data_IF_739307091497
#
_entry.id   IF_739307091497
#
_cell.length_a   1.000
_cell.length_b   1.000
_cell.length_c   1.000
_cell.angle_alpha   90.00
_cell.angle_beta   90.00
_cell.angle_gamma   90.00
#
_symmetry.space_group_name_H-M   'P 1'
#
loop_
_entity.id
_entity.type
_entity.pdbx_description
1 polymer ?
#
# COMPACT_ATOMS: atom_id res chain seq x y z
N UNK A 1 -22.89 40.85 -1.60
CA UNK A 1 -24.55 40.23 -1.10
C UNK A 1 -23.12 39.23 0.06
N UNK A 2 -23.19 39.91 0.90
CA UNK A 2 -22.83 38.85 2.21
C UNK A 2 -23.83 37.18 2.77
N UNK A 3 -23.47 36.45 2.14
CA UNK A 3 -24.22 35.01 2.27
C UNK A 3 -23.09 35.03 4.24
N UNK A 4 -23.67 35.14 5.06
CA UNK A 4 -23.28 34.50 6.54
C UNK A 4 -23.94 33.48 6.15
N UNK A 5 -23.11 32.17 6.32
CA UNK A 5 -23.22 30.94 6.92
C UNK A 5 -23.20 31.36 8.56
N UNK A 6 -24.99 30.71 8.68
CA UNK A 6 -24.92 30.46 10.52
C UNK A 6 -24.19 29.17 10.84
N UNK A 7 -23.12 29.96 11.84
CA UNK A 7 -22.80 28.57 12.29
C UNK A 7 -23.58 28.75 13.68
N UNK A 8 -24.75 27.73 13.80
CA UNK A 8 -25.53 28.13 15.11
C UNK A 8 -24.17 28.70 16.52
N UNK A 9 -24.60 29.54 16.37
CA UNK A 9 -24.46 30.25 17.91
C UNK A 9 -24.75 28.86 18.60
N UNK A 10 -24.00 28.16 19.56
CA UNK A 10 -23.82 27.38 20.01
C UNK A 10 -23.81 28.97 21.17
N UNK A 11 -25.12 28.63 21.77
CA UNK A 11 -25.54 29.24 22.95
C UNK A 11 -24.86 28.04 23.47
N UNK A 12 -24.15 27.84 24.45
CA UNK A 12 -24.07 27.57 25.76
C UNK A 12 -24.82 27.75 27.01
N UNK A 13 -25.88 27.54 26.31
CA UNK A 13 -26.97 27.86 27.42
C UNK A 13 -26.36 27.54 28.94
N UNK A 14 -26.26 28.24 29.67
CA UNK A 14 -25.26 28.09 30.88
C UNK A 14 -25.95 26.55 31.25
N UNK A 15 -25.02 25.65 31.31
CA UNK A 15 -25.24 24.55 32.40
C UNK A 15 -25.52 24.98 33.30
N UNK A 16 -26.90 25.36 33.66
CA UNK A 16 -27.25 25.03 34.74
C UNK A 16 -27.34 24.44 35.99
N UNK A 17 -25.77 24.03 36.02
CA UNK A 17 -24.98 22.62 37.30
C UNK A 17 -25.00 24.26 38.36
N UNK A 18 -26.19 24.49 38.73
CA UNK A 18 -26.25 25.53 39.96
C UNK A 18 -26.96 24.17 40.70
N UNK A 19 -26.04 23.75 41.48
CA UNK A 19 -26.83 23.11 43.15
C UNK A 19 -27.34 24.50 43.84
N UNK A 20 -28.97 24.62 43.42
CA UNK A 20 -29.79 25.64 44.06
C UNK A 20 -29.53 24.72 45.13
N UNK A 21 -28.06 25.96 45.88
CA UNK A 21 -28.32 25.48 47.46
C UNK A 21 -29.20 26.60 47.75
N UNK A 22 -30.81 26.51 48.49
CA UNK A 22 -32.00 27.30 48.45
C UNK A 22 -31.58 27.84 49.74
N UNK A 23 -30.76 27.42 50.82
CA UNK A 23 -30.22 28.00 52.11
C UNK A 23 -29.74 28.70 51.97
N UNK A 24 -28.56 29.48 51.19
CA UNK A 24 -27.34 29.95 50.80
C UNK A 24 -27.89 31.23 50.30
N UNK A 25 -29.04 31.23 49.11
CA UNK A 25 -29.91 32.46 48.46
C UNK A 25 -30.42 33.41 49.52
N UNK A 26 -30.69 33.13 51.14
CA UNK A 26 -31.80 33.88 51.85
C UNK A 26 -30.82 34.62 53.15
N UNK A 27 -29.45 34.39 52.89
CA UNK A 27 -28.66 35.58 53.85
C UNK A 27 -28.19 36.78 53.55
N UNK A 28 -28.35 37.20 54.14
CA UNK A 28 -28.93 39.15 53.04
C UNK A 28 -27.88 39.61 53.09
N UNK A 29 -26.27 39.47 53.60
CA UNK A 29 -24.85 39.90 53.52
C UNK A 29 -24.89 39.90 51.90
N UNK A 30 -25.25 38.80 51.20
CA UNK A 30 -24.98 37.67 50.20
C UNK A 30 -25.58 38.43 48.87
N UNK A 31 -26.32 39.09 49.25
CA UNK A 31 -27.02 40.15 48.16
C UNK A 31 -26.93 41.43 47.80
N UNK A 32 -25.52 41.75 48.83
CA UNK A 32 -24.86 43.32 48.40
C UNK A 32 -24.08 42.69 46.80
N UNK A 33 -24.27 43.84 45.75
CA UNK A 33 -23.78 43.99 44.61
C UNK A 33 -23.04 44.61 44.34
N UNK A 34 -22.10 44.37 44.20
CA UNK A 34 -20.12 44.68 43.40
C UNK A 34 -20.19 44.47 41.84
N UNK A 35 -19.58 45.42 41.53
CA UNK A 35 -19.39 45.03 40.18
C UNK A 35 -20.55 44.50 39.04
N UNK A 36 -22.09 44.61 39.85
CA UNK A 36 -22.75 44.41 38.73
C UNK A 36 -22.91 42.96 39.20
N UNK A 37 -22.28 42.23 39.88
CA UNK A 37 -22.32 40.87 40.49
C UNK A 37 -22.86 40.75 41.76
N UNK A 38 -23.84 39.53 42.19
CA UNK A 38 -23.83 39.84 43.74
C UNK A 38 -22.35 39.03 44.55
N UNK A 39 -22.49 38.82 45.52
CA UNK A 39 -21.25 38.43 46.16
C UNK A 39 -21.40 36.73 46.18
N UNK A 40 -22.93 36.55 46.24
CA UNK A 40 -22.96 35.25 46.21
C UNK A 40 -22.33 34.34 44.40
N UNK A 41 -22.24 34.96 43.33
CA UNK A 41 -21.78 34.74 42.51
C UNK A 41 -20.07 34.77 42.41
N UNK A 42 -19.37 36.00 43.00
CA UNK A 42 -18.28 35.71 43.36
C UNK A 42 -17.87 34.63 44.46
N UNK A 43 -18.94 34.13 45.24
CA UNK A 43 -18.18 32.59 45.77
C UNK A 43 -18.28 31.68 45.40
N UNK A 44 -19.69 31.16 44.26
CA UNK A 44 -19.71 30.41 43.52
C UNK A 44 -18.13 30.06 42.47
N UNK A 45 -18.24 31.60 41.96
CA UNK A 45 -16.98 31.80 41.21
C UNK A 45 -15.67 31.37 41.63
N UNK A 46 -15.27 31.43 43.19
CA UNK A 46 -14.31 31.24 43.67
C UNK A 46 -13.97 29.70 44.39
N UNK A 47 -15.12 29.09 44.44
CA UNK A 47 -15.75 27.70 44.66
C UNK A 47 -15.12 27.02 43.62
N UNK A 48 -15.91 27.11 42.21
CA UNK A 48 -15.52 26.21 41.64
C UNK A 48 -14.26 26.53 40.91
N UNK A 49 -13.41 27.89 41.34
CA UNK A 49 -11.91 27.66 40.61
C UNK A 49 -10.74 27.07 41.68
N UNK A 50 -11.45 26.61 42.55
CA UNK A 50 -11.05 26.32 44.18
C UNK A 50 -10.99 24.83 43.80
N UNK A 51 -11.67 24.05 43.40
CA UNK A 51 -12.46 22.70 43.18
C UNK A 51 -11.73 22.53 42.13
N UNK A 52 -11.66 23.46 41.01
CA UNK A 52 -10.53 23.04 40.17
C UNK A 52 -8.96 22.74 40.33
N UNK A 53 -8.80 23.81 40.79
CA UNK A 53 -7.51 24.31 41.18
C UNK A 53 -7.10 23.22 42.21
N UNK A 54 -7.94 22.51 43.04
CA UNK A 54 -7.53 21.26 43.71
C UNK A 54 -7.05 20.15 42.94
N UNK A 55 -8.22 19.64 41.82
CA UNK A 55 -7.93 18.45 40.78
C UNK A 55 -7.06 18.48 40.21
N UNK A 56 -6.36 20.14 39.79
CA UNK A 56 -5.12 20.30 38.71
C UNK A 56 -3.83 19.70 39.93
N UNK A 57 -4.16 20.52 41.27
CA UNK A 57 -2.67 19.92 41.86
C UNK A 57 -3.07 18.48 41.99
N UNK A 58 -4.11 18.10 42.96
CA UNK A 58 -4.23 16.29 43.00
C UNK A 58 -3.56 15.63 42.00
N UNK A 59 -3.91 16.26 40.09
CA UNK A 59 -3.51 15.13 39.53
C UNK A 59 -2.43 14.33 39.14
N UNK A 60 -1.03 15.50 39.63
CA UNK A 60 0.38 14.80 39.92
C UNK A 60 0.32 13.86 40.68
N UNK A 61 -0.53 13.84 42.10
CA UNK A 61 0.02 12.77 42.96
C UNK A 61 -1.17 11.48 42.43
N UNK A 62 -1.88 11.81 42.08
CA UNK A 62 -2.81 10.48 41.26
C UNK A 62 -1.87 9.91 40.34
N UNK A 63 -1.72 10.49 39.25
CA UNK A 63 -1.12 10.35 37.98
C UNK A 63 0.31 9.13 38.46
N UNK A 64 1.11 10.18 39.36
CA UNK A 64 2.23 9.01 40.15
C UNK A 64 1.95 7.79 40.88
N UNK A 65 0.95 7.64 41.36
CA UNK A 65 0.27 6.78 41.92
C UNK A 65 0.40 5.81 41.06
N UNK A 66 -0.98 6.47 39.97
CA UNK A 66 -1.06 4.83 38.87
C UNK A 66 0.09 4.79 37.95
N UNK A 67 1.02 5.08 38.01
CA UNK A 67 2.67 4.58 37.50
C UNK A 67 3.11 3.64 38.36
N UNK A 68 3.09 3.42 40.08
CA UNK A 68 3.41 2.90 40.34
C UNK A 68 2.65 1.72 40.88
N UNK A 69 1.36 2.05 40.73
CA UNK A 69 0.51 0.48 40.58
C UNK A 69 0.26 -0.41 39.16
N UNK A 70 1.24 0.48 37.83
CA UNK A 70 1.35 -0.43 36.97
C UNK A 70 2.28 -1.18 36.35
N UNK A 71 2.55 -2.06 37.60
CA UNK A 71 4.16 -2.49 37.74
C UNK A 71 5.18 -2.08 36.74
N UNK A 72 5.66 -0.85 36.61
CA UNK A 72 7.46 -1.06 36.02
C UNK A 72 7.04 -0.82 34.49
N UNK A 73 6.38 -1.18 33.60
CA UNK A 73 5.90 -1.25 31.90
C UNK A 73 5.99 -0.23 31.79
N UNK A 74 7.72 0.45 31.78
CA UNK A 74 7.36 1.60 30.87
C UNK A 74 7.68 2.04 29.61
N UNK A 75 7.79 0.82 28.91
CA UNK A 75 7.59 1.06 27.20
C UNK A 75 6.03 0.92 26.27
N UNK A 76 5.03 0.99 27.21
CA UNK A 76 3.74 1.20 26.37
C UNK A 76 3.24 2.49 26.22
N UNK A 77 1.72 2.72 25.26
CA UNK A 77 1.32 3.42 24.62
C UNK A 77 0.40 4.59 26.04
N UNK A 78 0.37 3.84 26.96
CA UNK A 78 0.17 4.23 28.62
C UNK A 78 0.90 4.93 29.06
N UNK A 79 2.45 4.65 29.28
CA UNK A 79 3.30 5.38 29.70
C UNK A 79 3.64 6.87 29.19
N UNK A 80 3.40 7.04 27.04
CA UNK A 80 3.33 7.95 26.64
C UNK A 80 2.35 8.98 27.49
N UNK A 81 1.39 8.27 27.21
CA UNK A 81 -0.17 9.07 27.50
C UNK A 81 0.20 9.86 28.84
N UNK A 82 0.66 9.12 30.11
CA UNK A 82 0.65 9.78 30.93
C UNK A 82 1.76 10.38 30.97
N UNK A 83 3.10 10.68 30.43
CA UNK A 83 4.17 11.66 30.19
C UNK A 83 3.74 12.68 29.43
N UNK A 84 2.38 12.43 28.67
CA UNK A 84 2.07 14.24 27.65
C UNK A 84 1.22 14.33 28.80
N UNK A 85 0.08 14.18 29.76
CA UNK A 85 -0.90 14.35 30.72
C UNK A 85 0.48 15.46 32.08
N UNK A 86 1.19 14.66 32.06
CA UNK A 86 2.20 15.18 33.04
C UNK A 86 2.71 16.61 32.82
N UNK A 87 2.98 17.16 31.01
CA UNK A 87 3.89 17.55 30.86
C UNK A 87 2.89 18.81 30.23
N UNK A 88 1.38 18.48 30.65
CA UNK A 88 0.52 19.35 30.44
C UNK A 88 1.12 20.42 31.75
N UNK A 89 1.15 22.22 31.30
CA UNK A 89 1.64 23.01 31.83
C UNK A 89 0.65 23.06 33.11
N UNK A 90 0.72 23.21 34.58
CA UNK A 90 -0.20 23.58 35.24
C UNK A 90 -0.92 25.24 35.30
N UNK A 91 0.04 25.94 35.13
CA UNK A 91 -0.38 27.12 34.55
C UNK A 91 -1.18 27.54 33.84
N UNK A 92 -1.26 26.59 32.39
CA UNK A 92 -2.06 26.95 30.99
C UNK A 92 -3.64 26.88 31.89
N UNK A 93 -3.70 25.12 32.86
CA UNK A 93 -4.82 24.15 33.50
C UNK A 93 -5.27 25.75 34.59
N UNK A 94 -4.44 26.43 35.59
CA UNK A 94 -4.96 27.27 36.52
C UNK A 94 -5.61 28.38 35.31
N UNK A 95 -5.26 29.06 34.15
CA UNK A 95 -5.77 29.99 33.59
C UNK A 95 -7.29 29.08 32.70
N UNK A 96 -7.42 28.27 32.26
CA UNK A 96 -8.23 27.51 32.14
C UNK A 96 -9.39 27.64 32.90
N UNK A 97 -9.04 27.16 34.68
CA UNK A 97 -9.75 27.01 35.63
C UNK A 97 -10.23 28.12 35.55
N UNK A 98 -9.40 29.30 35.91
CA UNK A 98 -9.94 30.48 36.06
C UNK A 98 -10.89 31.49 34.86
N UNK A 99 -10.75 30.57 33.61
CA UNK A 99 -11.58 31.39 32.49
C UNK A 99 -12.85 31.02 32.77
N UNK A 100 -12.98 29.61 33.44
CA UNK A 100 -14.26 28.92 33.41
C UNK A 100 -14.78 29.49 34.55
N UNK A 101 -14.35 29.70 35.91
CA UNK A 101 -14.79 30.42 36.75
C UNK A 101 -15.80 31.68 36.53
N UNK A 102 -14.71 32.85 35.81
CA UNK A 102 -14.94 34.05 35.55
C UNK A 102 -16.05 34.44 34.46
N UNK A 103 -16.33 33.03 33.83
CA UNK A 103 -17.72 33.00 33.04
C UNK A 103 -19.06 32.98 34.07
N UNK A 104 -19.09 32.93 34.94
CA UNK A 104 -20.37 32.94 36.24
C UNK A 104 -20.32 34.51 36.47
N UNK A 105 -19.60 35.35 36.26
CA UNK A 105 -19.10 36.75 36.47
C UNK A 105 -19.64 37.37 35.37
N UNK A 106 -20.92 38.45 35.46
CA UNK A 106 -20.97 39.62 34.18
C UNK A 106 -19.69 40.50 34.63
N UNK A 107 -18.84 40.02 34.01
CA UNK A 107 -17.84 40.63 33.45
C UNK A 107 -18.33 42.48 32.14
N UNK A 108 -17.33 42.95 32.28
CA UNK A 108 -17.45 43.99 31.34
C UNK A 108 -17.00 43.94 29.92
N UNK A 109 -17.55 43.95 28.92
CA UNK A 109 -17.18 43.19 27.68
C UNK A 109 -15.97 43.38 27.19
N UNK A 110 -15.06 44.20 27.43
CA UNK A 110 -13.68 44.49 27.18
C UNK A 110 -12.61 42.93 28.09
N UNK A 111 -13.02 43.43 29.01
CA UNK A 111 -12.10 42.08 30.29
C UNK A 111 -12.97 40.81 30.02
N UNK A 112 -14.03 40.33 28.97
CA UNK A 112 -14.29 39.04 28.66
C UNK A 112 -13.70 38.97 27.40
N UNK A 113 -13.57 39.72 26.51
CA UNK A 113 -13.15 39.75 25.52
C UNK A 113 -11.63 39.33 25.72
N UNK A 114 -10.75 40.35 26.34
CA UNK A 114 -9.61 40.23 26.49
C UNK A 114 -8.96 39.15 27.27
N UNK A 115 -9.91 38.40 28.23
CA UNK A 115 -9.67 36.97 28.69
C UNK A 115 -9.95 36.11 27.94
N UNK A 116 -10.84 35.87 27.02
CA UNK A 116 -11.66 35.01 26.01
C UNK A 116 -10.12 35.02 24.98
N UNK A 117 -9.68 35.69 24.82
CA UNK A 117 -8.34 36.20 24.04
C UNK A 117 -7.37 35.47 24.42
N UNK A 118 -7.14 35.49 25.47
CA UNK A 118 -5.65 35.45 25.74
C UNK A 118 -5.94 33.91 26.52
N UNK A 119 -6.78 33.39 26.99
CA UNK A 119 -7.36 32.01 27.26
C UNK A 119 -6.64 31.14 25.93
N UNK A 120 -7.54 31.61 24.69
CA UNK A 120 -7.44 31.06 23.09
C UNK A 120 -6.07 30.61 23.15
N UNK A 121 -5.02 31.80 23.14
CA UNK A 121 -3.78 31.68 22.47
C UNK A 121 -2.73 30.74 23.22
N UNK A 122 -3.39 30.84 24.69
CA UNK A 122 -2.53 29.94 25.32
C UNK A 122 -2.47 28.35 25.25
N UNK A 123 -4.39 28.48 25.44
CA UNK A 123 -4.63 26.73 24.91
C UNK A 123 -4.29 26.19 23.65
N UNK A 124 -3.98 27.28 22.41
CA UNK A 124 -3.77 26.86 21.48
C UNK A 124 -2.29 26.67 21.10
N UNK A 125 -1.45 27.29 21.70
CA UNK A 125 -0.13 27.13 21.82
C UNK A 125 0.22 26.03 22.57
N UNK A 126 0.01 25.50 24.01
CA UNK A 126 -0.02 24.56 24.63
C UNK A 126 -1.11 23.23 23.51
N UNK A 127 -1.68 23.47 23.21
CA UNK A 127 -2.30 22.34 22.05
C UNK A 127 -1.10 21.91 20.96
N UNK A 128 -0.71 22.75 20.13
CA UNK A 128 0.63 22.60 19.02
C UNK A 128 1.77 22.29 19.95
N UNK A 129 2.25 22.54 20.98
CA UNK A 129 3.16 21.82 21.84
C UNK A 129 2.58 20.48 21.73
N UNK A 130 1.45 20.14 22.21
CA UNK A 130 1.38 18.45 22.86
C UNK A 130 1.33 17.57 21.59
N UNK A 131 0.61 18.41 20.43
CA UNK A 131 0.65 17.58 19.16
C UNK A 131 1.92 17.15 18.74
N UNK A 132 2.86 18.15 18.44
CA UNK A 132 4.10 18.31 18.34
C UNK A 132 5.12 17.18 18.99
N UNK A 133 4.57 17.22 20.30
CA UNK A 133 5.39 15.87 20.82
C UNK A 133 5.12 14.41 20.64
N UNK A 134 3.61 14.61 20.33
CA UNK A 134 2.76 13.02 19.39
C UNK A 134 3.77 12.77 18.01
N UNK A 135 3.79 14.06 17.63
CA UNK A 135 4.45 13.68 16.17
C UNK A 135 6.17 12.81 16.30
N UNK A 136 6.85 13.76 16.99
CA UNK A 136 8.59 13.40 17.94
C UNK A 136 8.34 12.04 18.13
N UNK A 137 7.31 11.51 19.25
CA UNK A 137 7.22 10.71 19.53
C UNK A 137 6.96 9.22 18.30
N UNK A 138 5.91 8.77 17.90
CA UNK A 138 5.70 8.06 16.72
C UNK A 138 6.69 7.94 15.62
N UNK A 139 7.70 9.24 15.46
CA UNK A 139 8.51 9.24 14.74
C UNK A 139 9.94 8.36 15.19
N UNK A 140 10.24 8.79 16.34
CA UNK A 140 11.15 7.79 17.10
C UNK A 140 11.02 6.24 17.53
N UNK A 141 9.66 6.28 17.86
CA UNK A 141 9.13 4.77 17.87
C UNK A 141 9.10 3.71 16.30
N UNK A 142 8.69 4.53 15.28
CA UNK A 142 8.95 4.23 14.46
C UNK A 142 10.60 3.60 13.98
N UNK A 143 11.67 4.79 14.57
CA UNK A 143 12.75 4.39 14.06
C UNK A 143 13.51 3.48 14.80
N UNK A 144 12.95 2.88 16.12
CA UNK A 144 13.21 1.76 16.81
C UNK A 144 12.42 0.55 16.46
N UNK A 145 11.47 0.35 15.60
CA UNK A 145 10.61 -0.77 15.04
C UNK A 145 12.22 -1.01 14.00
N UNK A 146 12.22 -0.11 13.00
CA UNK A 146 13.27 -0.41 11.61
C UNK A 146 14.39 -1.07 12.13
N UNK A 147 15.13 -1.16 13.37
CA UNK A 147 15.94 -1.56 14.29
C UNK A 147 17.46 -0.87 13.25
N UNK A 148 18.50 -0.71 13.75
CA UNK A 148 19.69 -0.60 13.28
C UNK A 148 20.30 -1.57 12.44
N UNK A 149 19.31 -1.85 10.91
CA UNK A 149 19.89 -2.58 9.92
C UNK A 149 20.14 -1.44 9.03
N UNK A 150 19.37 -0.17 9.02
CA UNK A 150 19.87 0.67 7.65
C UNK A 150 20.90 1.73 8.20
N UNK A 151 22.51 1.93 8.51
CA UNK A 151 23.13 2.93 9.03
C UNK A 151 24.01 3.24 8.06
N UNK A 152 23.30 3.56 6.64
CA UNK A 152 23.67 4.24 5.70
C UNK A 152 23.15 5.12 5.40
N UNK A 153 24.56 6.46 4.58
CA UNK A 153 24.22 7.85 4.38
C UNK A 153 22.73 8.18 3.58
N UNK A 154 21.54 6.99 4.44
CA UNK A 154 20.20 7.43 3.43
C UNK A 154 19.90 8.96 4.96
N UNK A 155 19.44 9.99 3.16
CA UNK A 155 19.05 11.27 3.67
C UNK A 155 17.87 10.82 5.04
N UNK A 156 17.96 11.44 5.99
CA UNK A 156 17.00 11.79 7.39
C UNK A 156 15.81 11.39 7.21
N UNK A 157 14.73 10.96 6.07
CA UNK A 157 13.22 10.90 5.32
C UNK A 157 12.47 11.16 6.64
N UNK A 158 12.86 10.78 7.95
CA UNK A 158 12.17 10.50 8.45
C UNK A 158 12.17 12.10 9.14
N UNK A 159 13.16 12.57 9.58
CA UNK A 159 13.25 13.81 10.09
C UNK A 159 13.01 15.13 8.84
N UNK A 160 12.93 15.03 8.25
CA UNK A 160 11.98 15.42 7.00
C UNK A 160 10.30 15.60 6.70
N UNK A 161 9.97 14.25 7.08
CA UNK A 161 8.56 13.96 7.44
C UNK A 161 8.20 14.96 8.38
N UNK A 162 8.56 14.64 8.96
CA UNK A 162 8.78 15.42 10.73
C UNK A 162 8.51 16.66 10.72
N UNK A 163 9.46 17.37 10.22
CA UNK A 163 9.69 18.74 9.66
C UNK A 163 8.45 19.07 8.93
N UNK A 164 7.58 18.47 7.87
CA UNK A 164 6.82 18.90 7.62
C UNK A 164 5.37 18.95 8.40
N UNK A 165 5.15 17.74 8.93
CA UNK A 165 4.71 17.92 10.01
C UNK A 165 3.96 18.75 11.04
N UNK A 166 5.36 19.17 11.42
CA UNK A 166 5.47 20.09 12.54
C UNK A 166 4.96 21.81 11.91
N UNK A 167 5.30 21.83 10.67
CA UNK A 167 4.89 23.16 10.06
C UNK A 167 3.53 23.07 9.85
N UNK A 168 3.02 22.15 9.40
CA UNK A 168 1.31 21.74 9.04
C UNK A 168 0.74 21.74 10.88
N UNK A 169 1.17 21.79 11.93
CA UNK A 169 0.22 21.74 12.91
C UNK A 169 0.53 23.59 13.51
N UNK A 170 1.75 23.77 13.12
CA UNK A 170 1.85 25.13 13.47
C UNK A 170 1.45 26.18 12.68
N UNK A 171 1.25 25.94 11.25
CA UNK A 171 0.04 26.97 10.56
C UNK A 171 -1.27 26.55 10.82
N UNK A 172 -1.51 25.21 10.87
CA UNK A 172 -2.82 25.21 11.76
C UNK A 172 -3.25 26.07 12.83
N UNK A 173 -2.57 25.68 13.88
CA UNK A 173 -2.03 26.69 14.98
C UNK A 173 -3.06 28.04 15.03
N UNK A 174 -1.56 28.50 13.98
CA UNK A 174 -1.80 30.31 13.88
C UNK A 174 -2.86 30.75 13.58
N UNK A 175 -3.62 29.91 12.34
CA UNK A 175 -4.64 29.93 11.56
C UNK A 175 -5.81 30.17 12.76
N UNK A 176 -5.66 29.22 13.61
CA UNK A 176 -6.57 28.60 14.15
C UNK A 176 -6.40 30.43 15.95
N UNK A 177 -5.54 31.06 15.56
CA UNK A 177 -5.28 31.35 16.84
C UNK A 177 -6.17 33.27 16.08
N UNK A 178 -5.88 33.01 14.67
CA UNK A 178 -5.97 34.56 14.11
C UNK A 178 -7.55 34.45 13.51
N UNK A 179 -8.30 33.37 13.58
CA UNK A 179 -9.97 32.81 13.79
C UNK A 179 -10.18 34.10 15.12
N UNK A 180 -9.56 33.11 16.21
CA UNK A 180 -10.38 33.55 17.27
C UNK A 180 -9.98 34.72 17.42
N UNK A 181 -9.07 35.55 17.21
CA UNK A 181 -8.73 37.04 16.89
C UNK A 181 -10.13 37.98 16.38
N UNK A 182 -10.61 37.34 15.39
CA UNK A 182 -11.99 37.95 14.65
C UNK A 182 -11.24 37.99 12.92
N UNK A 183 -9.80 37.42 12.73
CA UNK A 183 -9.37 37.82 11.32
C UNK A 183 -9.83 36.84 10.14
N UNK A 184 -10.91 37.24 9.64
CA UNK A 184 -10.89 36.63 8.50
C UNK A 184 -9.99 35.62 7.83
N UNK A 185 -9.92 33.80 7.82
CA UNK A 185 -8.98 33.22 7.77
C UNK A 185 -9.00 32.73 6.89
N UNK A 186 -10.67 33.13 6.22
CA UNK A 186 -11.16 32.05 4.72
C UNK A 186 -10.31 31.76 3.55
N UNK A 187 -9.29 33.07 3.32
CA UNK A 187 -8.45 33.37 2.31
C UNK A 187 -7.44 32.51 2.27
N UNK A 188 -6.80 32.17 3.40
CA UNK A 188 -5.77 31.68 3.50
C UNK A 188 -6.22 30.57 3.46
N UNK A 189 -7.53 29.64 4.32
CA UNK A 189 -7.32 28.32 3.66
C UNK A 189 -7.92 28.11 2.49
N UNK A 190 -8.49 28.67 1.73
CA UNK A 190 -8.61 28.43 0.46
C UNK A 190 -7.37 28.27 -0.27
N UNK A 191 -6.67 29.51 -0.18
CA UNK A 191 -5.36 29.56 -0.66
C UNK A 191 -4.37 28.19 -0.67
N UNK A 192 -3.98 27.08 0.89
CA UNK A 192 -3.86 26.63 1.19
C UNK A 192 -4.40 25.11 0.89
N UNK A 193 -5.38 25.35 0.42
CA UNK A 193 -6.24 23.96 -0.34
C UNK A 193 -5.96 23.59 -1.50
N UNK A 194 -6.10 24.95 -2.49
CA UNK A 194 -5.57 24.89 -3.50
C UNK A 194 -3.99 24.60 -3.75
N UNK A 195 -3.12 25.19 -3.09
CA UNK A 195 -1.83 24.78 -2.96
C UNK A 195 -1.59 23.03 -2.42
N UNK A 196 -2.43 22.30 -1.66
CA UNK A 196 -2.82 21.27 -1.16
C UNK A 196 -2.76 20.38 -2.06
N UNK A 197 -3.89 20.78 -2.98
CA UNK A 197 -4.47 19.88 -4.46
C UNK A 197 -3.45 19.74 -5.10
N UNK A 198 -2.82 20.95 -5.37
CA UNK A 198 -1.55 20.61 -6.72
C UNK A 198 -0.30 20.12 -5.68
N UNK A 199 -0.06 20.30 -4.65
CA UNK A 199 0.98 19.12 -3.95
C UNK A 199 0.31 17.69 -4.15
N UNK A 200 -1.01 17.24 -3.62
CA UNK A 200 -1.60 15.90 -3.94
C UNK A 200 -1.90 15.53 -5.54
N UNK A 201 -1.82 16.44 -6.66
CA UNK A 201 -1.91 15.58 -7.81
C UNK A 201 -0.05 15.37 -8.12
N UNK A 202 0.71 16.67 -7.51
CA UNK A 202 2.17 16.35 -7.93
C UNK A 202 3.06 15.38 -7.64
N UNK A 203 2.08 14.65 -5.96
CA UNK A 203 2.22 13.16 -5.45
C UNK A 203 1.65 11.95 -5.54
N UNK A 204 0.82 12.11 -6.55
CA UNK A 204 0.34 11.16 -6.77
C UNK A 204 0.74 9.59 -7.49
N UNK A 205 1.86 9.83 -8.12
CA UNK A 205 2.63 8.50 -8.59
C UNK A 205 3.08 7.84 -7.61
N UNK A 206 3.50 9.04 -6.29
CA UNK A 206 4.56 8.14 -5.54
C UNK A 206 2.96 7.55 -4.54
N UNK A 207 1.85 7.69 -4.57
CA UNK A 207 0.82 7.31 -3.66
C UNK A 207 0.62 6.16 -4.36
N UNK A 208 0.62 6.43 -5.87
CA UNK A 208 0.21 5.19 -6.29
C UNK A 208 1.13 3.72 -6.07
N UNK A 209 2.03 4.23 -6.00
CA UNK A 209 2.99 3.07 -6.29
C UNK A 209 3.08 2.48 -4.50
N UNK A 210 2.97 3.45 -3.71
CA UNK A 210 2.78 3.08 -2.26
C UNK A 210 1.50 2.21 -1.95
N UNK A 211 0.18 2.60 -2.49
CA UNK A 211 -1.03 1.97 -2.64
C UNK A 211 -0.57 0.24 -2.78
N UNK A 212 0.05 0.98 -4.24
CA UNK A 212 0.13 -0.72 -5.24
C UNK A 212 1.24 -1.30 -4.43
N UNK A 213 2.00 -1.41 -4.13
CA UNK A 213 2.23 -2.55 -2.83
C UNK A 213 1.73 -2.70 -1.62
N UNK A 214 0.78 -1.99 -0.71
CA UNK A 214 -0.21 -2.13 -0.09
C UNK A 214 -1.15 -3.50 -0.82
N UNK A 215 -2.02 -3.28 -2.06
CA UNK A 215 -2.28 -4.19 -2.79
C UNK A 215 -1.76 -5.76 -3.10
N UNK A 216 -0.41 -5.20 -3.48
CA UNK A 216 0.53 -6.52 -4.08
C UNK A 216 0.53 -7.27 -1.72
N UNK A 217 1.32 -6.90 -0.71
CA UNK A 217 1.02 -7.48 0.53
C UNK A 217 -0.48 -8.19 0.97
N UNK A 218 -1.59 -7.29 0.45
CA UNK A 218 -2.95 -8.05 0.74
C UNK A 218 -3.31 -9.36 0.14
N UNK A 219 -3.26 -8.77 -1.67
CA UNK A 219 -3.69 -9.80 -2.43
C UNK A 219 -2.33 -11.10 -2.95
N UNK A 220 -1.72 -10.55 -2.84
CA UNK A 220 -0.68 -11.64 -2.96
C UNK A 220 -0.90 -11.93 -4.13
N UNK A 221 -0.87 -11.90 -5.22
CA UNK A 221 -1.25 -12.15 -6.91
C UNK A 221 0.36 -12.68 -6.83
N UNK A 222 1.52 -12.09 -6.51
CA UNK A 222 3.23 -13.29 -6.49
C UNK A 222 3.87 -12.45 -5.16
N UNK A 223 4.72 -13.43 -4.48
CA UNK A 223 5.64 -13.21 -3.83
C UNK A 223 7.08 -13.13 -3.72
N UNK A 224 8.12 -12.75 -3.07
CA UNK A 224 9.38 -13.23 -2.76
C UNK A 224 9.56 -14.26 -3.16
N UNK A 225 10.42 -14.33 -4.22
CA UNK A 225 10.91 -16.18 -5.13
C UNK A 225 9.90 -16.30 -5.92
N UNK A 226 8.25 -16.50 -6.31
CA UNK A 226 7.92 -16.38 -7.48
C UNK A 226 8.74 -15.94 -8.66
N UNK A 227 8.46 -17.02 -9.69
CA UNK A 227 8.71 -16.50 -11.35
C UNK A 227 7.76 -16.03 -11.52
N UNK A 228 7.85 -14.84 -12.29
CA UNK A 228 6.30 -14.28 -12.73
C UNK A 228 7.08 -13.72 -14.27
N UNK A 229 6.00 -13.56 -15.07
CA UNK A 229 6.18 -12.66 -16.37
C UNK A 229 5.29 -11.83 -16.59
N UNK A 230 6.20 -10.65 -16.97
CA UNK A 230 5.50 -9.82 -16.94
C UNK A 230 5.69 -8.60 -18.57
N UNK A 231 4.17 -8.47 -19.51
CA UNK A 231 4.78 -8.76 -20.86
C UNK A 231 5.52 -9.44 -21.44
N UNK A 232 6.90 -8.69 -21.80
CA UNK A 232 7.98 -9.49 -22.49
C UNK A 232 9.02 -9.72 -21.67
N UNK A 233 9.07 -9.53 -20.39
CA UNK A 233 10.30 -9.86 -19.16
C UNK A 233 9.86 -10.72 -18.51
N UNK A 234 10.88 -11.56 -17.81
CA UNK A 234 10.63 -13.09 -17.07
C UNK A 234 11.57 -12.59 -15.83
N UNK A 235 11.44 -13.62 -14.63
CA UNK A 235 12.35 -13.38 -13.66
C UNK A 235 11.61 -13.92 -12.36
N UNK A 236 12.65 -13.94 -11.53
CA UNK A 236 12.36 -14.24 -10.09
C UNK A 236 12.13 -13.10 -9.11
N UNK A 237 11.11 -13.04 -8.04
CA UNK A 237 10.72 -12.07 -7.59
C UNK A 237 11.90 -11.52 -6.48
N UNK A 238 12.77 -10.82 -6.47
CA UNK A 238 13.48 -11.13 -5.33
C UNK A 238 13.30 -10.02 -3.94
N UNK A 239 12.43 -9.22 -4.22
CA UNK A 239 12.08 -8.10 -3.63
C UNK A 239 10.98 -6.83 -3.78
N UNK A 240 10.05 -6.90 -2.64
CA UNK A 240 8.83 -6.25 -2.44
C UNK A 240 9.13 -4.84 -1.86
N UNK A 241 9.66 -3.74 -2.59
CA UNK A 241 9.76 -2.59 -1.85
C UNK A 241 8.58 -1.59 -1.62
N UNK A 242 8.09 -0.52 -0.82
CA UNK A 242 7.30 0.13 -0.79
C UNK A 242 6.62 1.03 -2.15
N UNK A 243 8.38 1.37 -3.49
CA UNK A 243 7.79 2.11 -4.61
C UNK A 243 8.00 1.18 -6.16
N UNK A 244 9.11 0.16 -5.37
CA UNK A 244 9.41 -0.61 -6.14
C UNK A 244 9.75 -2.15 -6.43
N UNK A 245 9.10 -3.08 -6.92
CA UNK A 245 9.55 -4.13 -6.85
C UNK A 245 10.90 -4.87 -7.44
N UNK A 246 11.71 -5.81 -7.31
CA UNK A 246 13.13 -5.84 -7.90
C UNK A 246 12.77 -7.68 -8.65
N UNK A 247 13.37 -7.36 -9.57
CA UNK A 247 13.06 -8.74 -10.47
C UNK A 247 13.87 -9.19 -10.93
N UNK A 248 14.99 -10.38 -10.71
CA UNK A 248 15.96 -10.90 -11.44
C UNK A 248 16.01 -11.54 -12.41
N UNK A 249 15.88 -11.40 -13.55
CA UNK A 249 15.88 -11.98 -15.13
C UNK A 249 16.32 -13.30 -15.10
N UNK A 250 16.05 -14.11 -15.92
CA UNK A 250 16.57 -15.37 -16.16
C UNK A 250 18.42 -15.58 -16.65
N UNK A 251 18.50 -13.86 -17.67
CA UNK A 251 19.57 -13.39 -17.82
C UNK A 251 20.76 -13.14 -16.81
N UNK A 252 20.00 -12.74 -15.95
CA UNK A 252 20.95 -12.48 -14.51
C UNK A 252 20.82 -10.47 -14.08
N UNK A 253 20.29 -10.19 -15.27
CA UNK A 253 20.24 -8.52 -14.73
C UNK A 253 18.82 -8.47 -13.93
N UNK A 254 19.16 -7.10 -13.16
CA UNK A 254 18.18 -6.58 -12.23
C UNK A 254 17.19 -5.98 -12.94
N UNK A 255 15.77 -5.98 -13.48
CA UNK A 255 14.48 -5.37 -13.56
C UNK A 255 13.72 -4.85 -12.12
N UNK A 256 13.68 -3.24 -12.41
CA UNK A 256 13.16 -2.81 -11.14
C UNK A 256 11.79 -2.12 -12.07
N UNK A 257 11.07 -2.49 -11.69
CA UNK A 257 9.21 -1.90 -11.73
C UNK A 257 9.04 -1.38 -10.63
N UNK A 258 7.83 -0.25 -11.33
CA UNK A 258 7.49 0.75 -10.01
C UNK A 258 6.54 -0.07 -9.70
N UNK A 259 5.47 -0.59 -8.29
CA UNK A 259 4.37 -1.47 -7.73
C UNK A 259 3.00 -0.78 -8.80
N UNK A 260 2.89 0.29 -8.87
CA UNK A 260 1.88 0.69 -9.58
C UNK A 260 1.70 -0.11 -11.26
N UNK A 261 3.22 0.04 -12.01
CA UNK A 261 3.40 -0.82 -13.22
C UNK A 261 2.77 -2.20 -13.32
N UNK A 262 3.46 -2.53 -12.29
CA UNK A 262 3.15 -4.09 -12.16
C UNK A 262 1.44 -4.49 -11.85
N UNK A 263 0.82 -3.53 -10.77
CA UNK A 263 -0.54 -4.01 -10.67
C UNK A 263 -1.45 -3.68 -11.70
N UNK A 264 -1.01 -2.90 -12.71
CA UNK A 264 -1.52 -2.60 -13.94
C UNK A 264 -1.72 -3.40 -14.96
N UNK A 265 -0.27 -4.42 -14.88
CA UNK A 265 -0.29 -5.16 -16.07
C UNK A 265 -0.64 -6.73 -15.38
N UNK A 266 -0.64 -6.90 -16.96
CA UNK A 266 -0.95 -8.64 -16.83
C UNK A 266 0.56 -9.39 -16.17
N UNK A 267 0.01 -10.33 -15.05
CA UNK A 267 0.92 -10.77 -14.94
C UNK A 267 0.51 -12.59 -14.36
N UNK A 268 1.77 -13.55 -15.36
CA UNK A 268 1.60 -14.62 -15.07
C UNK A 268 2.87 -15.45 -14.10
N UNK A 269 1.90 -15.89 -13.13
CA UNK A 269 2.81 -16.51 -11.79
C UNK A 269 3.09 -17.75 -12.16
N UNK A 270 4.28 -18.65 -12.61
CA UNK A 270 4.12 -19.47 -12.82
C UNK A 270 4.27 -20.86 -11.54
N UNK A 271 5.00 -19.65 -10.52
CA UNK A 271 5.03 -20.63 -9.12
C UNK A 271 3.57 -21.39 -8.31
N UNK A 272 2.90 -20.03 -9.21
CA UNK A 272 1.35 -21.27 -8.49
C UNK A 272 0.53 -21.70 -9.50
N UNK A 273 1.43 -22.12 -10.84
CA UNK A 273 0.82 -23.14 -11.36
C UNK A 273 0.42 -24.57 -10.71
N UNK A 274 -0.39 -25.38 -10.93
CA UNK A 274 -0.55 -26.78 -10.13
C UNK A 274 0.03 -27.03 -11.26
N UNK A 275 -0.32 -27.06 -13.14
CA UNK A 275 -0.15 -28.20 -13.90
C UNK A 275 0.15 -27.54 -15.02
N UNK A 276 1.17 -28.23 -15.85
CA UNK A 276 1.34 -27.48 -16.51
C UNK A 276 1.32 -28.43 -17.99
N UNK A 277 0.75 -27.16 -19.24
CA UNK A 277 -0.25 -27.97 -20.49
C UNK A 277 0.70 -27.52 -21.75
N UNK A 278 1.25 -28.84 -22.10
CA UNK A 278 2.31 -29.00 -22.92
C UNK A 278 1.22 -29.86 -24.17
N UNK A 279 1.80 -28.44 -25.48
CA UNK A 279 1.63 -29.69 -26.94
C UNK A 279 2.73 -29.64 -27.94
N UNK A 280 2.93 -30.86 -28.36
CA UNK A 280 4.19 -31.34 -29.16
C UNK A 280 3.54 -32.00 -30.57
N UNK A 281 3.99 -31.83 -31.48
CA UNK A 281 3.23 -32.56 -32.63
C UNK A 281 4.85 -33.43 -33.26
N UNK A 282 4.30 -34.25 -33.97
CA UNK A 282 5.46 -35.34 -34.39
C UNK A 282 4.78 -36.00 -35.97
N UNK A 283 5.57 -35.78 -36.57
CA UNK A 283 5.35 -35.96 -38.28
C UNK A 283 5.94 -37.55 -38.79
N UNK A 284 5.06 -38.23 -39.28
CA UNK A 284 5.54 -39.50 -40.06
C UNK A 284 5.23 -39.11 -41.85
N UNK A 285 6.12 -40.74 -41.74
CA UNK A 285 6.48 -40.59 -43.63
C UNK A 285 4.70 -41.03 -43.78
N UNK A 286 4.61 -40.31 -45.40
CA UNK A 286 3.36 -40.95 -46.16
C UNK A 286 3.52 -42.15 -46.60
N UNK A 287 4.73 -43.10 -47.00
CA UNK A 287 4.66 -44.38 -47.05
C UNK A 287 4.26 -45.07 -45.65
N UNK A 288 3.91 -45.07 -44.81
CA UNK A 288 3.55 -45.56 -43.51
C UNK A 288 2.14 -45.99 -43.27
N UNK A 289 2.18 -47.44 -43.22
CA UNK A 289 0.86 -48.37 -43.68
C UNK A 289 -0.46 -47.85 -42.41
N UNK A 290 -1.61 -47.32 -43.98
CA UNK A 290 -3.01 -47.10 -42.91
C UNK A 290 -3.80 -47.97 -41.82
N UNK A 291 -2.88 -49.22 -41.67
CA UNK A 291 -3.51 -49.91 -39.98
C UNK A 291 -2.55 -49.15 -39.01
N UNK A 292 -1.16 -49.22 -39.29
CA UNK A 292 0.01 -48.35 -38.62
C UNK A 292 -0.43 -47.09 -38.37
N UNK A 293 -1.03 -46.60 -39.15
CA UNK A 293 -1.36 -44.72 -38.99
C UNK A 293 -2.24 -44.93 -37.69
N UNK A 294 -3.59 -45.55 -37.64
CA UNK A 294 -4.41 -45.57 -37.08
C UNK A 294 -4.36 -45.94 -35.77
N UNK A 295 -3.06 -46.45 -35.56
CA UNK A 295 -2.77 -47.29 -33.83
C UNK A 295 -2.19 -45.92 -33.18
N UNK A 296 -1.38 -45.31 -33.97
CA UNK A 296 -0.24 -43.79 -33.75
C UNK A 296 -0.62 -43.40 -32.08
N UNK A 297 -2.15 -42.82 -32.55
CA UNK A 297 -2.63 -41.94 -31.47
C UNK A 297 -2.91 -43.11 -30.22
N UNK A 298 -3.47 -44.11 -29.97
CA UNK A 298 -3.26 -45.11 -28.94
C UNK A 298 -1.95 -45.15 -28.26
N UNK A 299 -1.10 -45.33 -29.04
CA UNK A 299 0.87 -45.67 -29.00
C UNK A 299 1.17 -44.49 -28.18
N UNK A 300 0.51 -43.08 -28.86
CA UNK A 300 1.32 -42.31 -28.34
C UNK A 300 0.75 -42.34 -26.58
N UNK A 301 -0.87 -42.08 -26.81
CA UNK A 301 -1.57 -42.50 -25.33
C UNK A 301 -0.93 -43.02 -24.49
N UNK A 302 -0.28 -44.12 -24.61
CA UNK A 302 0.07 -45.43 -23.83
C UNK A 302 2.03 -44.88 -23.16
N UNK A 303 1.95 -44.39 -24.26
CA UNK A 303 3.83 -43.64 -23.58
C UNK A 303 3.32 -42.48 -22.83
N UNK A 304 2.77 -41.80 -22.81
CA UNK A 304 2.49 -40.33 -22.23
C UNK A 304 2.01 -41.01 -20.78
N UNK A 305 0.95 -41.63 -20.86
CA UNK A 305 -0.10 -42.29 -19.84
C UNK A 305 1.15 -43.53 -18.87
N UNK A 306 2.53 -43.92 -19.30
CA UNK A 306 3.14 -44.47 -18.51
C UNK A 306 4.30 -43.75 -18.01
N UNK A 307 4.30 -42.55 -18.22
CA UNK A 307 5.26 -41.75 -17.69
C UNK A 307 4.80 -41.23 -16.30
N UNK A 308 5.85 -40.98 -14.84
CA UNK A 308 5.19 -40.52 -13.91
C UNK A 308 4.42 -38.49 -13.76
N UNK A 309 3.71 -38.33 -12.96
CA UNK A 309 3.21 -36.92 -13.18
C UNK A 309 2.70 -36.40 -14.89
N UNK A 310 2.36 -37.35 -15.18
CA UNK A 310 1.99 -37.02 -16.46
C UNK A 310 0.26 -37.42 -16.45
N UNK A 311 -0.57 -36.77 -17.21
CA UNK A 311 -2.36 -36.39 -17.24
C UNK A 311 -2.49 -36.29 -18.83
N UNK A 312 -2.82 -37.36 -19.78
CA UNK A 312 -2.89 -37.38 -21.15
C UNK A 312 -4.22 -36.54 -21.12
N UNK A 313 -4.24 -35.55 -22.26
CA UNK A 313 -5.57 -34.79 -22.42
C UNK A 313 -5.71 -35.38 -24.05
N UNK A 314 -5.04 -35.53 -24.94
CA UNK A 314 -5.42 -35.76 -26.32
C UNK A 314 -4.37 -36.01 -27.14
N UNK A 315 -4.63 -37.00 -27.82
CA UNK A 315 -3.50 -37.26 -29.24
C UNK A 315 -4.35 -37.91 -30.73
N UNK A 316 -3.90 -36.87 -31.78
CA UNK A 316 -5.13 -37.44 -32.95
C UNK A 316 -3.83 -36.83 -33.75
N UNK A 317 -4.26 -38.03 -35.13
CA UNK A 317 -3.46 -37.27 -36.23
C UNK A 317 -4.76 -36.11 -36.90
N UNK A 318 -3.22 -34.87 -36.76
CA UNK A 318 -4.41 -33.83 -37.55
C UNK A 318 -4.26 -32.83 -38.68
N UNK A 319 -3.40 -33.13 -39.31
CA UNK A 319 -3.38 -32.44 -40.94
C UNK A 319 -2.11 -33.40 -41.82
N UNK A 320 -2.68 -33.11 -42.84
CA UNK A 320 -1.45 -33.98 -44.06
C UNK A 320 -0.81 -32.58 -44.23
N UNK A 321 0.37 -32.71 -43.53
CA UNK A 321 1.70 -31.69 -43.76
C UNK A 321 2.24 -31.81 -45.35
N UNK A 322 3.29 -30.71 -45.89
CA UNK A 322 3.99 -31.43 -46.77
C UNK A 322 4.46 -32.13 -47.63
N UNK A 323 5.27 -32.86 -46.11
CA UNK A 323 6.22 -33.87 -46.35
C UNK A 323 5.86 -35.16 -45.27
N UNK A 324 4.79 -34.70 -44.22
CA UNK A 324 4.56 -35.46 -43.36
C UNK A 324 3.05 -35.67 -43.15
N UNK A 325 2.29 -37.37 -42.50
CA UNK A 325 1.26 -36.72 -41.48
C UNK A 325 1.17 -36.51 -40.54
N UNK A 326 1.27 -35.24 -39.88
CA UNK A 326 1.10 -34.94 -38.32
C UNK A 326 -0.08 -34.99 -37.67
N UNK A 327 0.61 -35.43 -36.26
CA UNK A 327 0.11 -36.03 -35.05
C UNK A 327 0.21 -34.89 -34.11
N UNK A 328 -0.51 -34.44 -33.43
CA UNK A 328 -1.10 -33.48 -32.25
C UNK A 328 -1.01 -34.30 -30.98
N UNK A 329 0.28 -34.33 -30.22
CA UNK A 329 -0.62 -34.61 -28.55
C UNK A 329 -0.44 -33.63 -27.69
N UNK A 330 -1.46 -33.76 -26.91
CA UNK A 330 -1.28 -32.64 -25.66
C UNK A 330 -1.74 -33.71 -24.34
N UNK A 331 -0.61 -33.30 -22.98
CA UNK A 331 -0.58 -33.49 -21.74
C UNK A 331 -0.26 -32.70 -21.33
N UNK A 332 -0.73 -33.20 -19.66
CA UNK A 332 -0.46 -32.50 -18.99
C UNK A 332 0.95 -32.58 -17.73
N UNK A 333 1.44 -32.01 -17.67
CA UNK A 333 2.60 -31.64 -16.47
C UNK A 333 2.18 -31.63 -14.94
N UNK A 334 1.77 -32.84 -13.91
CA UNK A 334 1.09 -32.45 -12.90
C UNK A 334 2.41 -31.58 -11.54
N UNK A 335 3.30 -30.97 -12.58
CA UNK A 335 3.95 -30.37 -11.67
C UNK A 335 4.39 -28.45 -11.90
N UNK A 336 4.74 -27.66 -11.18
CA UNK A 336 5.22 -25.86 -11.41
C UNK A 336 6.41 -26.40 -12.03
N UNK A 337 7.33 -27.23 -11.75
CA UNK A 337 9.10 -27.31 -11.68
C UNK A 337 9.33 -27.53 -13.15
N UNK A 338 10.58 -26.60 -13.60
CA UNK A 338 10.70 -26.68 -15.39
C UNK A 338 11.00 -27.88 -15.70
N UNK A 339 11.95 -28.21 -14.99
CA UNK A 339 13.47 -29.44 -14.93
C UNK A 339 12.48 -30.70 -15.04
N UNK A 340 11.51 -30.87 -14.15
CA UNK A 340 10.59 -32.23 -14.36
C UNK A 340 9.87 -31.81 -15.80
N UNK A 341 9.35 -30.93 -15.95
CA UNK A 341 8.67 -30.98 -17.39
C UNK A 341 9.87 -31.00 -17.93
N UNK A 342 10.87 -30.90 -18.42
CA UNK A 342 11.50 -31.18 -19.44
C UNK A 342 12.20 -32.35 -19.35
N UNK A 343 12.94 -32.95 -18.30
CA UNK A 343 12.90 -34.49 -17.89
C UNK A 343 12.07 -35.51 -18.49
N UNK A 344 10.32 -35.05 -18.35
CA UNK A 344 9.59 -36.01 -18.73
C UNK A 344 9.38 -35.96 -19.79
N UNK A 345 9.66 -34.45 -20.58
CA UNK A 345 9.61 -34.61 -21.92
C UNK A 345 10.50 -35.23 -22.52
N UNK A 346 11.37 -35.32 -22.24
CA UNK A 346 12.65 -36.33 -22.92
C UNK A 346 12.69 -37.71 -22.40
N UNK A 347 11.89 -38.13 -21.28
CA UNK A 347 11.54 -39.44 -21.59
C UNK A 347 10.36 -39.79 -22.31
N UNK A 348 9.20 -38.66 -22.58
CA UNK A 348 8.32 -39.52 -23.67
C UNK A 348 8.85 -39.45 -24.89
N UNK A 349 9.91 -38.66 -25.28
CA UNK A 349 11.03 -38.33 -27.25
C UNK A 349 11.28 -40.18 -27.23
N UNK A 350 12.29 -40.32 -25.83
CA UNK A 350 12.86 -41.64 -25.98
C UNK A 350 12.13 -42.65 -26.00
N UNK A 351 10.66 -42.89 -25.52
CA UNK A 351 9.59 -43.83 -25.53
C UNK A 351 9.45 -43.62 -26.77
N UNK A 352 8.46 -42.68 -27.24
CA UNK A 352 8.14 -42.32 -28.38
C UNK A 352 9.23 -43.18 -29.43
N UNK A 353 10.33 -42.51 -29.69
CA UNK A 353 11.45 -43.17 -30.71
C UNK A 353 11.53 -44.73 -30.72
N UNK A 354 11.87 -44.80 -29.52
CA UNK A 354 12.37 -47.05 -29.21
C UNK A 354 10.40 -47.69 -29.95
N UNK A 355 9.55 -46.68 -29.30
CA UNK A 355 7.88 -47.74 -29.94
C UNK A 355 7.81 -47.45 -31.39
N UNK A 356 8.63 -46.27 -31.89
CA UNK A 356 8.71 -46.18 -33.81
C UNK A 356 9.36 -46.85 -34.26
N UNK A 357 10.74 -47.48 -33.67
CA UNK A 357 11.74 -48.33 -34.08
C UNK A 357 10.85 -49.73 -34.07
N UNK A 358 10.27 -50.14 -32.85
CA UNK A 358 9.87 -51.67 -32.95
C UNK A 358 8.77 -51.39 -34.01
N UNK A 359 7.89 -50.26 -33.93
CA UNK A 359 6.96 -50.92 -34.62
C UNK A 359 7.01 -50.48 -36.54
N UNK A 360 8.20 -49.97 -36.90
CA UNK A 360 9.09 -49.85 -38.29
C UNK A 360 8.53 -48.38 -38.58
N UNK A 361 7.95 -47.41 -37.93
CA UNK A 361 7.17 -46.08 -38.02
C UNK A 361 8.49 -45.31 -38.52
N UNK A 362 8.79 -44.06 -38.92
CA UNK A 362 9.75 -43.69 -39.57
C UNK A 362 9.10 -42.06 -39.93
N UNK A 363 9.60 -41.67 -39.05
CA UNK A 363 9.88 -39.95 -38.86
C UNK A 363 9.90 -39.40 -40.27
N UNK A 364 9.30 -38.20 -40.46
CA UNK A 364 8.91 -37.34 -41.29
C UNK A 364 10.45 -36.49 -41.84
N UNK A 365 10.78 -36.68 -42.53
CA UNK A 365 11.59 -35.33 -42.69
C UNK A 365 11.50 -34.42 -44.41
N UNK A 366 11.89 -33.18 -43.89
CA UNK A 366 11.79 -32.29 -45.22
C UNK A 366 11.86 -32.76 -46.93
N UNK A 367 10.96 -32.86 -47.20
CA UNK A 367 11.04 -33.92 -48.87
C UNK A 367 11.33 -32.93 -49.84
N UNK A 368 12.16 -32.78 -51.01
CA UNK A 368 11.60 -32.11 -52.35
C UNK A 368 12.29 -33.21 -53.57
N UNK A 369 10.63 -33.12 -54.36
CA UNK A 369 11.09 -33.30 -55.55
C UNK A 369 11.96 -32.86 -56.54
N UNK A 370 13.12 -33.35 -57.01
CA UNK A 370 14.02 -32.45 -58.06
C UNK A 370 13.71 -33.26 -59.42
N UNK A 371 13.04 -32.58 -60.32
CA UNK A 371 13.51 -33.49 -61.78
C UNK A 371 14.65 -32.38 -62.11
N UNK A 372 15.38 -33.26 -62.50
CA UNK A 372 16.33 -32.99 -63.14
C UNK A 372 16.16 -33.48 -64.96
N UNK A 373 16.29 -32.18 -65.70
CA UNK A 373 16.02 -32.54 -67.12
C UNK A 373 17.58 -32.21 -67.76
N UNK A 374 17.92 -33.51 -68.56
CA UNK A 374 18.96 -33.13 -69.16
C UNK A 374 18.68 -32.60 -70.46
N UNK A 375 19.25 -31.61 -70.81
CA UNK A 375 18.99 -30.86 -72.01
C UNK A 375 19.98 -32.24 -72.95
N UNK A 376 19.79 -32.79 -74.14
CA UNK A 376 20.28 -33.69 -75.16
C UNK A 376 20.82 -32.36 -75.64
N UNK A 377 22.51 -32.34 -75.69
CA UNK A 377 22.56 -31.25 -76.69
C UNK A 377 23.09 -32.16 -77.69
N UNK A 378 22.29 -31.49 -79.07
CA UNK A 378 22.10 -32.91 -80.23
C UNK A 378 23.44 -32.08 -80.96
N UNK A 379 24.41 -33.40 -80.89
CA UNK A 379 25.30 -32.89 -81.60
C UNK A 379 25.29 -32.93 -83.23
N UNK A 380 24.92 -31.81 -84.17
CA UNK A 380 24.72 -31.80 -85.73
C UNK A 380 24.09 -31.03 -86.07
N UNK A 381 24.97 -29.72 -85.66
CA UNK A 381 24.55 -28.53 -87.44
C UNK A 381 26.11 -28.24 -87.77
N UNK A 382 26.67 -29.05 -88.09
CA UNK A 382 28.06 -27.99 -88.68
C UNK A 382 27.50 -27.12 -89.66
N UNK A 383 27.89 -25.98 -89.26
CA UNK A 383 28.37 -24.85 -90.22
C UNK A 383 28.60 -24.83 -91.14
N UNK A 384 28.09 -24.91 -92.48
CA UNK A 384 28.71 -24.29 -93.72
C UNK A 384 28.81 -23.39 -93.93
N UNK A 385 30.48 -22.88 -93.90
CA UNK A 385 31.06 -21.72 -94.00
C UNK A 385 30.51 -21.53 -95.80
N UNK A 386 29.93 -20.43 -96.69
CA UNK A 386 29.86 -19.75 -97.08
C UNK A 386 30.41 -18.52 -97.54
N UNK A 387 31.41 -18.35 -98.10
CA UNK A 387 32.67 -17.19 -98.40
C UNK A 387 31.34 -16.64 -99.65
N UNK A 388 31.34 -15.66 -99.42
CA UNK A 388 31.59 -14.29 -100.41
C UNK A 388 31.72 -12.91 -99.82
#
# INVERSE_FOLDING_TARGET
MATSFPFPDIKVDALDITPEIPFLRDVPWLKYTLFQNSLYDYCVAATIFLVLTLMIVSRRVLLNKLTVAADGRTDGPAAFFHGLLLKLSPFVLMLCAFYVASKRLELSLWIDKSLSIITSVIVTVQTVRIINQMVTYIILKARAVKGAAESGNGLNMGDNIASLARFGVWTAGVLFMLDNLGFNVSTFVAGLGIGGAALALASQAILGDTFSAFAISLDRPFAVGDFIVVDQLSGTVEHIGLKTTRIRSITGELLIFSNSDLTKSRICNFQQMTRRRILFQIGIVYQTDPEIVRKIPLLLRSIVESQPLTQFERGHFKAYGPSSLDFEVVYFVLSPEYVKYMDTQEAINFAIMDAFRQEGIQFAYPTQTVYVTQERQNPGISASRSLV
#
